data_IF_455885144503
#
_entry.id   IF_455885144503
#
_cell.length_a   1.000
_cell.length_b   1.000
_cell.length_c   1.000
_cell.angle_alpha   90.00
_cell.angle_beta   90.00
_cell.angle_gamma   90.00
#
_symmetry.space_group_name_H-M   'P 1'
#
loop_
_entity.id
_entity.type
_entity.pdbx_description
1 polymer ?
#
# COMPACT_ATOMS: atom_id res chain seq x y z
N UNK A 1 38.17 25.39 10.05
CA UNK A 1 38.72 24.35 9.27
C UNK A 1 37.57 24.01 8.44
N UNK A 2 38.15 23.52 7.09
CA UNK A 2 37.18 23.57 5.83
C UNK A 2 35.59 22.58 6.17
N UNK A 3 34.61 23.43 5.45
CA UNK A 3 33.50 22.67 5.15
C UNK A 3 33.71 20.97 4.50
N UNK A 4 32.73 19.91 4.79
CA UNK A 4 32.44 19.14 3.98
C UNK A 4 30.69 18.93 3.76
N UNK A 5 30.25 19.92 2.71
CA UNK A 5 29.31 18.89 1.44
C UNK A 5 28.09 18.08 1.51
N UNK A 6 27.12 19.29 2.66
CA UNK A 6 25.50 18.87 2.10
C UNK A 6 25.68 18.72 1.07
N UNK A 7 25.79 17.73 -0.13
CA UNK A 7 24.80 17.49 -1.40
C UNK A 7 23.32 17.08 -0.93
N UNK A 8 22.53 18.99 -1.78
CA UNK A 8 21.40 19.17 -2.02
C UNK A 8 21.06 17.36 -2.54
N UNK A 9 19.83 17.16 -1.68
CA UNK A 9 19.64 15.80 -1.98
C UNK A 9 18.74 15.75 -3.24
N UNK A 10 18.96 15.68 -4.66
CA UNK A 10 18.18 16.54 -5.63
C UNK A 10 16.62 14.82 -5.79
N UNK A 11 15.94 15.00 -4.53
CA UNK A 11 15.09 14.11 -4.27
C UNK A 11 13.85 14.45 -4.05
N UNK A 12 12.77 14.24 -3.83
CA UNK A 12 11.56 14.29 -2.63
C UNK A 12 11.20 13.14 -2.22
N UNK A 13 10.45 13.01 -1.24
CA UNK A 13 9.70 12.17 -0.33
C UNK A 13 9.07 11.75 -1.38
N UNK A 14 8.12 11.53 -1.79
CA UNK A 14 7.43 11.28 -2.77
C UNK A 14 7.83 10.12 -4.03
N UNK A 15 9.26 10.78 -4.32
CA UNK A 15 9.77 10.03 -5.34
C UNK A 15 10.41 8.75 -4.42
N UNK A 16 11.13 9.12 -3.40
CA UNK A 16 11.74 7.87 -2.33
C UNK A 16 10.61 7.03 -2.21
N UNK A 17 9.15 7.27 -1.77
CA UNK A 17 7.61 6.11 -1.65
C UNK A 17 8.10 5.63 -2.80
N UNK A 18 7.37 5.80 -4.17
CA UNK A 18 7.80 5.62 -5.28
C UNK A 18 8.49 4.54 -5.48
N UNK A 19 9.90 5.03 -5.38
CA UNK A 19 10.85 4.30 -5.60
C UNK A 19 10.98 2.98 -4.53
N UNK A 20 10.45 2.81 -3.28
CA UNK A 20 10.29 2.14 -2.44
C UNK A 20 9.19 1.43 -2.77
N UNK A 21 8.50 1.92 -3.07
CA UNK A 21 6.97 0.96 -4.02
C UNK A 21 7.59 0.00 -4.81
N UNK A 22 8.28 0.66 -5.41
CA UNK A 22 8.82 -0.22 -7.38
C UNK A 22 9.84 -1.45 -6.61
N UNK A 23 10.31 -1.38 -5.49
CA UNK A 23 11.23 -2.46 -5.30
C UNK A 23 10.39 -3.29 -4.25
N UNK A 24 9.08 -3.29 -4.00
CA UNK A 24 8.40 -4.76 -3.71
C UNK A 24 7.68 -5.03 -4.76
N UNK A 25 7.88 -4.65 -6.20
CA UNK A 25 6.65 -5.09 -7.54
C UNK A 25 7.79 -6.38 -7.54
N UNK A 26 8.21 -7.89 -7.73
CA UNK A 26 8.82 -8.74 -8.28
C UNK A 26 8.61 -8.76 -10.16
N UNK A 27 8.99 -9.13 -10.73
CA UNK A 27 8.80 -9.26 -12.38
C UNK A 27 8.07 -10.50 -12.42
N UNK A 28 6.98 -10.51 -13.32
CA UNK A 28 5.97 -10.97 -13.83
C UNK A 28 4.47 -11.23 -12.44
N UNK A 29 4.78 -10.30 -12.24
CA UNK A 29 3.73 -10.16 -10.69
C UNK A 29 2.78 -9.62 -11.41
N UNK A 30 1.12 -10.25 -11.33
CA UNK A 30 0.04 -9.13 -11.23
C UNK A 30 -0.44 -8.52 -10.11
N UNK A 31 0.12 -7.56 -10.56
CA UNK A 31 -0.36 -5.94 -9.74
C UNK A 31 -1.61 -5.47 -9.63
N UNK A 32 -2.58 -5.16 -8.84
CA UNK A 32 -3.50 -4.71 -8.73
C UNK A 32 -3.46 -3.40 -8.21
N UNK A 33 -3.49 -2.10 -9.42
CA UNK A 33 -2.58 -1.01 -9.72
C UNK A 33 -4.09 0.23 -8.97
N UNK A 34 -3.61 1.02 -8.26
CA UNK A 34 -4.14 2.15 -7.51
C UNK A 34 -3.42 3.35 -7.93
N UNK A 35 -4.13 4.38 -7.79
CA UNK A 35 -4.22 5.46 -8.47
C UNK A 35 -3.01 6.38 -7.89
N UNK A 36 -2.53 6.89 -8.28
CA UNK A 36 -1.11 8.14 -7.82
C UNK A 36 -0.04 7.79 -7.50
N UNK A 37 0.69 7.48 -6.43
CA UNK A 37 1.78 6.85 -5.73
C UNK A 37 2.08 5.46 -6.26
N UNK A 38 0.98 4.81 -5.99
CA UNK A 38 1.07 3.00 -6.24
C UNK A 38 0.87 3.07 -7.80
N UNK A 39 0.48 3.87 -8.85
CA UNK A 39 0.61 3.97 -10.18
C UNK A 39 2.70 4.25 -10.43
N UNK A 40 2.59 5.22 -9.92
CA UNK A 40 4.48 5.56 -10.23
C UNK A 40 5.18 4.72 -9.74
N UNK A 41 4.79 3.92 -8.42
CA UNK A 41 5.46 2.56 -8.28
C UNK A 41 5.24 1.30 -9.33
N UNK A 42 4.37 1.52 -9.86
CA UNK A 42 4.18 0.11 -10.59
C UNK A 42 4.93 0.29 -11.79
N UNK A 43 4.50 1.46 -12.46
CA UNK A 43 4.94 2.19 -14.05
C UNK A 43 6.83 2.03 -13.62
N UNK A 44 7.54 2.70 -12.47
CA UNK A 44 8.53 2.41 -12.07
C UNK A 44 9.53 1.63 -12.60
N UNK A 45 8.80 0.05 -11.58
CA UNK A 45 9.23 -1.14 -11.63
C UNK A 45 9.29 -2.12 -13.36
N UNK A 46 7.96 -1.41 -13.60
CA UNK A 46 8.05 -1.90 -15.37
C UNK A 46 9.09 -1.65 -15.88
N UNK A 47 9.37 -0.15 -15.62
CA UNK A 47 10.24 0.54 -16.86
C UNK A 47 11.62 0.39 -16.50
N UNK A 48 11.96 -0.56 -14.86
CA UNK A 48 13.12 -0.76 -14.58
C UNK A 48 13.78 -2.18 -14.53
N UNK A 49 12.94 -3.23 -12.88
CA UNK A 49 13.74 -4.35 -13.08
C UNK A 49 12.25 -5.20 -13.35
N UNK A 50 11.09 -4.92 -13.54
CA UNK A 50 9.91 -6.14 -13.44
C UNK A 50 9.26 -5.54 -14.84
N UNK A 51 9.76 -5.56 -16.06
CA UNK A 51 9.12 -5.52 -17.38
C UNK A 51 7.82 -6.13 -17.49
N UNK A 52 8.14 -7.48 -17.13
CA UNK A 52 6.94 -8.57 -17.12
C UNK A 52 5.59 -8.57 -15.67
N UNK A 53 5.62 -7.34 -15.18
CA UNK A 53 4.77 -7.12 -14.61
C UNK A 53 3.62 -6.65 -15.27
N UNK A 54 2.34 -7.13 -14.54
CA UNK A 54 1.39 -6.87 -15.75
C UNK A 54 0.35 -6.21 -14.01
N UNK A 55 -0.54 -5.21 -14.90
CA UNK A 55 -1.30 -3.85 -13.94
C UNK A 55 -3.00 -4.46 -14.68
N UNK A 56 -3.30 -4.53 -13.46
CA UNK A 56 -4.63 -4.49 -13.16
C UNK A 56 -5.47 -3.69 -12.54
N UNK A 57 -6.24 -2.62 -13.55
CA UNK A 57 -7.02 -1.99 -12.82
C UNK A 57 -8.81 -2.11 -12.62
N UNK A 58 -9.42 -1.67 -11.57
CA UNK A 58 -10.55 -1.74 -10.73
C UNK A 58 -11.60 -1.58 -12.05
N UNK A 59 -11.40 -0.56 -13.25
CA UNK A 59 -12.68 -0.75 -14.33
C UNK A 59 -12.59 -1.88 -14.71
N UNK A 60 -11.91 -2.44 -14.77
CA UNK A 60 -11.50 -4.31 -15.95
C UNK A 60 -10.51 -3.92 -16.75
N UNK A 61 -9.55 -2.76 -16.72
CA UNK A 61 -8.47 -2.67 -17.51
C UNK A 61 -7.12 -3.40 -17.41
N UNK A 62 -6.40 -4.33 -18.41
CA UNK A 62 -5.54 -5.44 -17.81
C UNK A 62 -4.63 -4.80 -18.99
N UNK A 63 -3.06 -4.22 -18.78
CA UNK A 63 -2.22 -4.17 -19.19
C UNK A 63 -0.46 -4.34 -18.88
N UNK A 64 0.03 -4.84 -19.69
CA UNK A 64 1.44 -5.78 -20.19
C UNK A 64 2.68 -4.59 -20.10
N UNK A 65 1.84 -3.56 -20.71
CA UNK A 65 2.47 -2.06 -20.88
C UNK A 65 2.29 -1.30 -20.47
N UNK A 66 3.22 0.15 -19.79
CA UNK A 66 2.74 1.46 -19.37
C UNK A 66 1.57 1.84 -20.48
N UNK A 67 1.17 2.91 -20.06
CA UNK A 67 -0.05 3.85 -20.85
C UNK A 67 1.01 4.74 -21.60
N UNK A 68 0.31 4.99 -23.20
CA UNK A 68 1.02 6.02 -24.04
C UNK A 68 1.31 7.49 -23.16
N UNK A 69 0.34 8.08 -22.08
CA UNK A 69 -0.35 9.19 -21.95
C UNK A 69 0.06 8.92 -20.12
N UNK A 70 0.23 10.16 -19.27
CA UNK A 70 -0.25 10.37 -18.28
C UNK A 70 -1.75 9.90 -17.25
N UNK A 71 -1.64 8.95 -16.58
CA UNK A 71 -2.93 8.83 -15.91
C UNK A 71 -3.43 9.93 -14.60
N UNK A 72 -4.91 10.31 -14.77
CA UNK A 72 -5.26 11.36 -13.42
C UNK A 72 -6.26 10.26 -13.19
N UNK A 73 -7.07 9.03 -13.72
CA UNK A 73 -8.06 8.54 -13.49
C UNK A 73 -7.88 7.04 -14.20
N UNK A 74 -8.42 6.05 -13.14
CA UNK A 74 -8.18 4.37 -14.53
C UNK A 74 -8.91 4.60 -15.11
N UNK A 75 -9.78 5.33 -15.83
CA UNK A 75 -10.85 5.37 -16.72
C UNK A 75 -10.21 6.48 -18.28
N UNK A 76 -9.24 6.74 -17.89
CA UNK A 76 -8.71 7.55 -18.85
C UNK A 76 -8.36 7.19 -20.27
N UNK A 77 -8.78 7.83 -21.75
CA UNK A 77 -8.03 7.16 -23.11
C UNK A 77 -7.23 6.48 -22.91
N UNK A 78 -6.01 6.85 -22.77
CA UNK A 78 -4.85 6.38 -22.66
C UNK A 78 -4.53 5.25 -21.75
N UNK A 79 -5.22 4.96 -20.97
CA UNK A 79 -5.12 3.26 -20.30
C UNK A 79 -5.92 2.53 -21.00
N UNK A 80 -6.94 2.64 -21.65
CA UNK A 80 -7.81 2.01 -22.40
C UNK A 80 -6.66 1.45 -23.74
N UNK A 81 -6.30 2.91 -24.60
CA UNK A 81 -5.78 2.33 -25.68
C UNK A 81 -4.34 1.31 -25.34
N UNK A 82 -4.73 0.37 -26.23
CA UNK A 82 -3.88 -0.92 -26.34
C UNK A 82 -3.75 -1.59 -25.42
N UNK A 83 -4.50 -1.50 -24.08
CA UNK A 83 -5.00 -2.83 -23.17
C UNK A 83 -4.60 -3.83 -23.55
N UNK A 84 -4.21 -4.91 -22.86
CA UNK A 84 -4.34 -6.62 -23.68
C UNK A 84 -5.31 -6.71 -23.10
N UNK A 85 -6.64 -6.34 -22.53
CA UNK A 85 -7.98 -7.10 -21.81
C UNK A 85 -8.62 -5.26 -21.70
N UNK A 86 -9.75 -5.24 -21.87
CA UNK A 86 -10.78 -4.28 -21.72
C UNK A 86 -11.92 -5.35 -21.36
N UNK A 87 -12.32 -5.33 -19.90
CA UNK A 87 -13.25 -6.01 -18.61
C UNK A 87 -14.19 -5.03 -18.21
N UNK A 88 -14.55 -5.62 -17.19
CA UNK A 88 -15.68 -4.92 -16.21
C UNK A 88 -14.91 -5.13 -15.03
N UNK A 89 -15.48 -4.45 -14.34
CA UNK A 89 -15.04 -4.31 -12.72
C UNK A 89 -15.64 -5.88 -12.22
N UNK A 90 -16.32 -6.51 -12.75
CA UNK A 90 -17.10 -7.88 -12.18
C UNK A 90 -15.76 -9.36 -12.71
N UNK A 91 -15.16 -9.15 -13.70
CA UNK A 91 -14.42 -9.30 -14.56
C UNK A 91 -12.97 -9.68 -13.41
N UNK A 92 -12.75 -8.17 -13.05
CA UNK A 92 -11.06 -7.85 -12.25
C UNK A 92 -11.52 -8.26 -11.21
N UNK A 93 -12.61 -8.11 -10.13
CA UNK A 93 -12.97 -9.01 -8.69
C UNK A 93 -13.02 -10.46 -8.90
N UNK A 94 -13.01 -10.59 -9.86
CA UNK A 94 -13.21 -11.82 -10.21
C UNK A 94 -12.06 -12.64 -10.40
N UNK A 95 -10.74 -11.86 -10.99
CA UNK A 95 -9.39 -12.44 -10.96
C UNK A 95 -9.07 -12.61 -9.60
N UNK A 96 -9.07 -11.49 -8.83
CA UNK A 96 -9.17 -10.87 -7.40
C UNK A 96 -8.92 -12.35 -6.75
N UNK A 97 -10.52 -12.66 -6.80
CA UNK A 97 -11.14 -13.69 -5.50
C UNK A 97 -10.32 -14.77 -6.40
N UNK A 98 -10.14 -15.24 -7.71
CA UNK A 98 -9.49 -16.63 -7.85
C UNK A 98 -7.94 -16.93 -7.37
N UNK A 99 -7.68 -16.05 -6.86
CA UNK A 99 -6.31 -15.77 -6.37
C UNK A 99 -4.89 -15.54 -7.60
N UNK A 100 -5.55 -14.66 -8.49
CA UNK A 100 -5.06 -14.17 -10.00
C UNK A 100 -3.76 -12.99 -9.31
N UNK A 101 -4.14 -12.27 -8.06
CA UNK A 101 -3.88 -11.00 -8.47
C UNK A 101 -2.66 -11.30 -7.38
N UNK A 102 -1.04 -11.32 -7.61
CA UNK A 102 -0.10 -11.74 -6.62
C UNK A 102 -0.33 -10.17 -5.31
N UNK A 103 0.10 -9.15 -5.98
CA UNK A 103 0.25 -7.99 -4.89
C UNK A 103 -1.09 -6.90 -5.37
N UNK A 104 -1.12 -6.06 -4.27
CA UNK A 104 -2.13 -4.81 -4.55
C UNK A 104 -1.55 -3.53 -3.47
N UNK A 105 -1.92 -2.22 -3.97
CA UNK A 105 -1.77 -1.47 -3.52
C UNK A 105 -2.76 -0.75 -2.83
N UNK A 106 -2.96 -0.16 -1.53
CA UNK A 106 -4.11 -0.20 -0.73
C UNK A 106 -3.54 1.78 0.17
N UNK A 107 -4.18 2.20 0.57
CA UNK A 107 -3.67 3.13 1.80
C UNK A 107 -4.87 3.69 2.74
N UNK A 108 -4.89 4.64 3.80
CA UNK A 108 -5.87 4.41 4.58
C UNK A 108 -5.43 5.97 5.27
N UNK A 109 -6.21 6.60 5.91
CA UNK A 109 -6.67 7.95 6.73
C UNK A 109 -5.68 7.33 8.42
N UNK A 110 -6.36 6.27 8.81
CA UNK A 110 -6.10 5.52 9.95
C UNK A 110 -5.40 4.18 9.48
N UNK A 111 -4.26 3.76 10.18
CA UNK A 111 -3.72 2.48 10.39
C UNK A 111 -3.25 2.21 11.55
N UNK A 112 -3.36 0.59 12.21
CA UNK A 112 -2.99 -0.08 13.28
C UNK A 112 -1.64 -0.37 13.15
N UNK A 113 -1.47 -1.03 14.59
CA UNK A 113 -0.48 -2.09 14.91
C UNK A 113 -0.22 -3.21 13.76
N UNK A 114 -1.54 -3.79 13.38
CA UNK A 114 -1.93 -5.10 13.05
C UNK A 114 -1.77 -4.69 11.06
N UNK A 115 -1.76 -3.87 11.14
CA UNK A 115 -2.29 -3.11 9.53
C UNK A 115 -3.73 -2.90 9.21
N UNK A 116 -4.86 -2.90 9.91
CA UNK A 116 -5.55 -2.16 9.70
C UNK A 116 -6.17 -1.67 9.37
N UNK A 117 -6.52 -0.84 8.20
CA UNK A 117 -7.05 0.26 7.52
C UNK A 117 -8.37 0.69 7.86
N UNK A 118 -8.46 2.33 8.02
CA UNK A 118 -9.83 3.00 8.04
C UNK A 118 -9.67 4.15 7.06
N UNK A 119 -10.91 3.72 5.97
CA UNK A 119 -10.96 4.45 5.35
C UNK A 119 -12.39 5.29 5.17
N UNK A 120 -13.20 4.83 6.31
CA UNK A 120 -14.47 4.90 6.44
C UNK A 120 -15.37 5.69 7.62
N UNK A 121 -14.74 5.84 8.31
CA UNK A 121 -15.31 7.12 9.77
C UNK A 121 -14.10 7.18 10.75
N UNK A 122 -14.03 8.18 11.03
CA UNK A 122 -13.43 8.94 12.51
C UNK A 122 -14.25 9.23 13.04
N UNK A 123 -13.89 8.75 14.56
CA UNK A 123 -14.62 8.28 15.45
C UNK A 123 -15.51 7.36 15.80
N UNK A 124 -15.59 6.46 14.46
CA UNK A 124 -16.38 5.15 14.71
C UNK A 124 -17.88 5.68 14.08
N UNK A 125 -18.75 4.09 14.16
CA UNK A 125 -20.17 4.61 13.50
C UNK A 125 -20.82 5.06 14.48
N UNK A 126 -20.88 4.98 15.72
CA UNK A 126 -21.75 5.42 16.82
C UNK A 126 -21.53 7.40 17.03
N UNK A 127 -20.44 7.45 16.50
CA UNK A 127 -20.23 9.27 16.46
C UNK A 127 -19.21 9.45 15.67
N UNK A 128 -19.73 9.52 14.55
CA UNK A 128 -18.89 10.00 13.30
C UNK A 128 -18.77 11.20 13.25
N UNK A 129 -17.18 11.60 13.89
CA UNK A 129 -16.83 12.69 13.55
C UNK A 129 -16.65 13.18 11.99
N UNK A 130 -15.61 12.13 11.28
CA UNK A 130 -15.45 12.48 9.94
C UNK A 130 -15.98 11.50 9.18
N UNK A 131 -16.57 11.53 7.91
CA UNK A 131 -17.06 10.77 6.60
C UNK A 131 -16.13 10.70 6.07
N UNK A 132 -15.12 9.73 5.74
CA UNK A 132 -14.28 9.45 4.48
C UNK A 132 -14.97 8.99 3.37
N UNK A 133 -14.23 8.80 2.10
CA UNK A 133 -14.82 8.33 0.59
C UNK A 133 -15.18 6.74 1.06
N UNK A 134 -14.75 5.86 2.34
CA UNK A 134 -14.90 4.85 1.56
C UNK A 134 -14.58 3.45 1.35
N UNK A 135 -14.60 2.29 1.45
CA UNK A 135 -13.88 1.56 1.03
C UNK A 135 -13.26 1.17 -0.63
N UNK A 136 -14.26 1.73 -1.40
CA UNK A 136 -14.20 1.27 -2.61
C UNK A 136 -13.61 -0.10 -2.79
N UNK A 137 -12.64 -0.54 -3.79
CA UNK A 137 -11.95 -1.99 -4.19
C UNK A 137 -11.54 -2.01 -2.60
N UNK A 138 -10.57 -1.36 -1.73
CA UNK A 138 -9.51 -2.03 -0.84
C UNK A 138 -10.00 -2.95 0.17
N UNK A 139 -11.25 -3.03 0.59
CA UNK A 139 -11.32 -4.40 1.75
C UNK A 139 -11.46 -5.55 0.89
N UNK A 140 -11.84 -5.71 -0.76
CA UNK A 140 -11.59 -6.77 -1.59
C UNK A 140 -9.79 -7.09 -2.07
N UNK A 141 -9.40 -6.37 -1.99
CA UNK A 141 -7.55 -6.09 -1.77
C UNK A 141 -7.16 -6.87 -0.94
N UNK A 142 -7.13 -6.36 0.64
CA UNK A 142 -7.05 -6.35 1.22
C UNK A 142 -7.47 -8.14 2.12
N UNK A 143 -8.69 -8.65 1.90
CA UNK A 143 -9.01 -9.62 1.57
C UNK A 143 -8.73 -11.08 0.79
N UNK A 144 -8.25 -10.32 -0.41
CA UNK A 144 -8.05 -11.90 -1.71
C UNK A 144 -6.67 -11.57 -2.17
N UNK A 145 -6.15 -10.24 -2.17
CA UNK A 145 -4.87 -10.58 -2.97
C UNK A 145 -3.72 -11.50 -2.24
N UNK A 146 -2.94 -11.95 -3.02
CA UNK A 146 -1.43 -12.50 -2.24
C UNK A 146 -0.90 -11.83 -1.12
N UNK A 147 -0.81 -10.37 -1.43
CA UNK A 147 -0.09 -9.81 -0.23
C UNK A 147 -0.76 -8.32 -0.76
N UNK A 148 -0.42 -7.17 -0.22
CA UNK A 148 -0.49 -5.76 -0.19
C UNK A 148 0.09 -5.08 0.28
N UNK A 149 0.52 -3.64 -0.13
CA UNK A 149 1.43 -3.20 0.19
C UNK A 149 0.53 -1.60 0.76
N UNK A 150 0.70 -1.17 2.00
CA UNK A 150 -0.03 0.37 2.50
C UNK A 150 1.13 1.16 2.50
N UNK A 151 0.31 2.33 1.17
CA UNK A 151 1.35 3.35 1.06
C UNK A 151 0.68 4.66 1.85
N UNK A 152 1.86 5.50 2.65
CA UNK A 152 0.85 6.16 3.25
C UNK A 152 1.62 7.66 3.74
N UNK A 153 1.06 8.71 4.42
CA UNK A 153 1.71 9.47 5.22
C UNK A 153 1.81 9.11 6.48
N UNK A 154 3.09 9.40 6.90
CA UNK A 154 3.59 9.03 8.47
C UNK A 154 2.87 10.30 9.24
N UNK A 155 2.31 10.03 10.31
CA UNK A 155 1.53 11.17 11.35
C UNK A 155 0.88 10.38 12.29
N UNK A 156 1.02 10.56 13.66
CA UNK A 156 0.94 10.49 14.92
C UNK A 156 -0.53 10.28 15.26
N UNK A 157 -1.96 10.90 13.94
CA UNK A 157 -3.23 11.04 14.19
C UNK A 157 -3.30 9.77 12.85
N UNK A 158 -2.68 9.01 12.19
CA UNK A 158 -2.64 7.73 11.05
C UNK A 158 -1.92 6.72 11.80
N UNK A 159 -1.18 6.68 12.31
CA UNK A 159 -0.56 5.14 13.06
C UNK A 159 -1.26 5.73 14.88
N UNK A 160 -2.51 5.07 14.91
CA UNK A 160 -2.91 5.08 16.00
C UNK A 160 -2.95 3.35 16.66
N UNK A 161 -3.30 3.44 17.59
CA UNK A 161 -3.33 1.92 18.43
C UNK A 161 -4.18 0.99 17.99
N UNK A 162 -5.01 0.96 17.74
CA UNK A 162 -6.25 0.73 17.18
C UNK A 162 -7.34 1.62 15.75
N UNK A 163 -7.39 1.40 14.84
CA UNK A 163 -8.56 2.17 13.89
C UNK A 163 -9.63 2.30 14.41
N UNK A 164 -10.24 3.15 14.11
CA UNK A 164 -11.68 3.74 14.74
C UNK A 164 -13.36 3.39 13.78
N UNK A 165 -12.53 2.20 12.99
CA UNK A 165 -13.70 1.65 12.05
C UNK A 165 -12.34 0.68 11.20
N UNK A 166 -12.47 -0.45 10.90
CA UNK A 166 -11.86 -1.55 10.32
C UNK A 166 -12.22 -1.37 8.61
N UNK A 167 -11.93 -0.48 7.80
CA UNK A 167 -12.35 -1.10 6.53
C UNK A 167 -11.66 -1.81 5.72
N UNK A 168 -10.60 -2.09 5.86
CA UNK A 168 -9.47 -3.19 5.02
C UNK A 168 -9.30 -3.99 6.31
N UNK A 169 -9.13 -4.54 6.02
CA UNK A 169 -8.67 -5.77 7.47
C UNK A 169 -6.89 -6.13 6.76
N UNK A 170 -6.31 -5.63 8.40
CA UNK A 170 -4.68 -6.52 7.75
C UNK A 170 -4.47 -7.76 8.80
N UNK A 171 -3.90 -7.95 9.59
CA UNK A 171 -3.63 -8.84 10.28
C UNK A 171 -4.97 -8.82 12.01
N UNK A 172 -6.06 -7.96 11.72
CA UNK A 172 -7.43 -7.75 13.06
C UNK A 172 -6.49 -7.58 14.23
N UNK A 173 -6.32 -8.66 14.93
CA UNK A 173 -6.04 -8.47 16.47
C UNK A 173 -4.68 -9.74 16.17
N UNK A 174 -4.05 -9.81 15.23
CA UNK A 174 -2.66 -10.56 15.31
C UNK A 174 -2.54 -11.55 14.92
N UNK A 175 -1.78 -12.49 14.94
CA UNK A 175 -1.44 -13.69 14.82
C UNK A 175 -1.90 -14.33 13.53
N UNK A 176 -2.88 -15.17 14.35
CA UNK A 176 -3.92 -16.22 13.08
C UNK A 176 -4.99 -15.59 13.09
N UNK A 177 -5.87 -14.66 13.37
CA UNK A 177 -6.88 -14.28 13.02
C UNK A 177 -7.14 -13.81 11.80
N UNK A 178 -6.47 -13.91 10.57
CA UNK A 178 -7.00 -13.94 9.42
C UNK A 178 -7.71 -15.11 9.02
N UNK A 179 -6.95 -16.22 9.20
CA UNK A 179 -7.48 -17.51 9.48
C UNK A 179 -8.98 -18.03 10.10
N UNK A 180 -8.79 -17.48 11.02
CA UNK A 180 -9.71 -17.75 12.19
C UNK A 180 -11.18 -17.01 11.34
N UNK A 181 -11.33 -16.25 10.77
CA UNK A 181 -11.69 -15.42 9.74
C UNK A 181 -12.82 -15.45 8.65
N UNK A 182 -11.46 -16.93 8.17
CA UNK A 182 -12.00 -17.43 7.27
C UNK A 182 -11.04 -16.78 5.64
N UNK A 183 -10.81 -15.53 5.77
CA UNK A 183 -9.62 -14.87 4.96
C UNK A 183 -8.96 -16.35 4.16
N UNK A 184 -9.00 -16.17 2.80
CA UNK A 184 -8.57 -17.92 2.04
C UNK A 184 -6.78 -17.49 1.78
N UNK A 185 -6.21 -16.45 2.19
CA UNK A 185 -4.64 -16.03 1.70
C UNK A 185 -4.36 -14.27 2.17
N UNK A 186 -3.28 -14.17 1.92
CA UNK A 186 -2.80 -12.73 2.05
C UNK A 186 -2.71 -11.68 3.41
N UNK A 187 -2.79 -10.50 3.65
CA UNK A 187 -2.18 -9.86 4.44
C UNK A 187 -0.99 -8.46 3.98
N UNK A 188 -1.13 -7.40 4.69
CA UNK A 188 -0.22 -6.79 4.41
C UNK A 188 1.25 -6.88 4.84
N UNK A 189 2.15 -6.85 3.55
CA UNK A 189 3.32 -7.47 3.70
C UNK A 189 4.16 -6.26 4.13
N UNK A 190 3.86 -4.99 3.66
CA UNK A 190 5.04 -3.95 3.51
C UNK A 190 3.67 -2.62 4.15
N UNK A 191 4.45 -1.39 4.59
CA UNK A 191 3.90 -0.03 5.24
C UNK A 191 4.64 0.47 4.52
N UNK A 192 4.92 1.61 3.19
CA UNK A 192 5.94 2.82 2.96
C UNK A 192 5.43 3.96 3.32
N UNK A 193 5.78 4.77 3.97
CA UNK A 193 5.45 5.83 4.42
C UNK A 193 6.67 6.87 4.00
N UNK A 194 6.33 8.14 4.89
CA UNK A 194 7.44 9.69 4.54
C UNK A 194 8.26 8.97 5.03
N UNK A 195 8.22 8.71 6.44
CA UNK A 195 9.68 8.13 7.17
C UNK A 195 10.24 7.21 6.96
N UNK A 196 9.52 6.10 7.12
CA UNK A 196 10.39 4.87 6.54
C UNK A 196 9.93 3.81 5.92
N UNK A 197 10.06 2.15 5.97
CA UNK A 197 9.71 1.23 5.48
C UNK A 197 9.70 0.26 6.93
N UNK A 198 8.26 -0.49 7.05
CA UNK A 198 7.89 -0.73 8.22
C UNK A 198 7.13 -2.34 7.66
N UNK A 199 7.47 -3.44 8.26
CA UNK A 199 6.78 -4.84 8.06
C UNK A 199 6.33 -5.22 8.98
N UNK A 200 6.01 -6.65 8.94
CA UNK A 200 5.14 -7.92 10.14
C UNK A 200 5.95 -8.61 10.32
N UNK A 201 5.79 -9.03 12.00
CA UNK A 201 6.81 -9.86 12.35
C UNK A 201 6.13 -11.28 12.12
N UNK A 202 6.91 -12.32 11.91
CA UNK A 202 6.23 -13.49 11.12
C UNK A 202 5.34 -14.06 12.13
N UNK A 203 4.74 -14.05 13.51
CA UNK A 203 4.45 -14.70 14.46
C UNK A 203 3.07 -13.86 14.94
N UNK A 204 3.41 -12.80 15.58
CA UNK A 204 2.68 -11.95 16.43
C UNK A 204 2.22 -11.01 15.36
N UNK A 205 2.70 -10.71 14.11
CA UNK A 205 1.73 -10.32 12.88
C UNK A 205 2.12 -8.39 13.32
N UNK A 206 2.59 -8.41 14.34
CA UNK A 206 3.12 -6.84 14.58
C UNK A 206 3.70 -6.27 13.48
N UNK A 207 3.21 -5.01 13.69
CA UNK A 207 3.61 -4.09 12.57
C UNK A 207 5.00 -3.42 13.47
N UNK A 208 6.24 -3.75 12.26
CA UNK A 208 7.91 -3.09 12.91
C UNK A 208 8.77 -2.51 11.77
N UNK A 209 9.45 -1.39 12.61
CA UNK A 209 9.98 -0.39 11.45
C UNK A 209 11.16 -1.05 11.04
N UNK A 210 11.69 -1.17 9.96
CA UNK A 210 12.74 -1.89 9.15
C UNK A 210 14.00 -1.03 8.90
N UNK A 211 13.67 0.02 8.08
CA UNK A 211 14.39 0.79 7.77
C UNK A 211 13.70 2.66 7.76
N UNK A 212 14.39 3.52 7.92
CA UNK A 212 13.76 4.66 7.89
C UNK A 212 14.79 5.15 6.64
N UNK A 213 13.93 6.60 6.02
CA UNK A 213 14.04 7.56 4.85
C UNK A 213 15.60 7.91 5.03
N UNK A 214 16.50 8.77 4.18
CA UNK A 214 17.69 8.92 4.71
C UNK A 214 17.52 10.57 4.95
N UNK A 215 17.72 11.26 6.60
CA UNK A 215 17.69 11.78 7.07
C UNK A 215 16.70 11.77 8.26
N UNK A 216 16.19 10.73 8.54
CA UNK A 216 15.18 10.29 9.24
C UNK A 216 15.74 9.56 10.47
N UNK A 217 15.39 9.38 11.68
CA UNK A 217 16.26 9.04 12.58
C UNK A 217 14.73 7.97 13.66
N UNK A 218 14.77 7.26 13.88
CA UNK A 218 14.10 5.95 14.47
C UNK A 218 13.54 6.68 15.34
N UNK A 219 13.50 8.01 16.39
CA UNK A 219 13.21 9.12 17.18
C UNK A 219 11.81 9.87 16.25
N UNK A 220 12.37 10.00 15.56
CA UNK A 220 11.34 10.77 14.71
C UNK A 220 10.27 9.87 14.58
N UNK A 221 10.48 8.73 14.01
CA UNK A 221 9.59 7.84 13.48
C UNK A 221 8.33 6.92 14.90
N UNK A 222 9.26 6.53 15.82
CA UNK A 222 8.61 6.83 17.40
C UNK A 222 7.60 7.84 17.62
N UNK A 223 8.07 9.11 17.63
CA UNK A 223 7.41 10.14 17.96
C UNK A 223 6.17 10.28 17.25
N UNK A 224 6.45 9.95 16.27
CA UNK A 224 5.05 9.89 15.31
C UNK A 224 4.17 8.63 15.09
N UNK A 225 4.39 7.55 15.98
CA UNK A 225 3.43 6.17 16.03
C UNK A 225 2.73 6.51 17.14
N UNK A 226 1.32 6.39 17.48
CA UNK A 226 0.91 6.39 18.90
C UNK A 226 0.68 5.11 19.52
N UNK A 227 1.63 4.07 19.26
CA UNK A 227 1.63 2.82 20.15
C UNK A 227 3.30 3.03 20.72
N UNK A 228 3.81 2.00 21.42
CA UNK A 228 5.29 1.46 21.72
C UNK A 228 5.63 0.58 20.17
N UNK A 229 5.30 1.60 19.08
CA UNK A 229 6.16 0.55 17.74
C UNK A 229 7.77 0.17 17.94
N UNK A 230 7.81 -1.45 17.23
CA UNK A 230 9.17 -2.19 17.74
C UNK A 230 9.71 -1.52 16.57
N UNK A 231 11.67 -1.97 16.64
CA UNK A 231 12.51 -1.68 15.93
C UNK A 231 12.63 -3.23 15.41
N UNK A 232 12.94 -3.79 14.21
CA UNK A 232 13.85 -4.91 13.61
C UNK A 232 14.95 -5.05 14.06
N UNK A 233 15.42 -6.25 14.33
CA UNK A 233 16.58 -6.44 14.70
C UNK A 233 17.36 -6.54 13.40
N UNK A 234 18.50 -6.20 13.31
CA UNK A 234 19.29 -6.06 12.33
C UNK A 234 19.94 -7.56 11.94
#
# INVERSE_FOLDING_TARGET
MKAQNTATKNYTLSQLMVTAAAREIADQEVVFVGMRLPLLGFLLAQNTHAPGAIGVYELGIVRDTPAPEPLMTMGDLPNLYRAQWLADTADAMGLLQQGGVDVSFIGGAQVDRFGNLNTSYIGGIRAIETRLPGSGGACDLACLAKRHIIVMAHEKRRFVPRVDYITSPGYGEGGSWRLKVGLPRGGPSTVITTLGVLRFEPDSKEMVLVSVHPGVTIDMVLANTAWPLKVAKD
#
